data_IF_156236094336
#
_entry.id   IF_156236094336
#
_cell.length_a   1.000
_cell.length_b   1.000
_cell.length_c   1.000
_cell.angle_alpha   90.00
_cell.angle_beta   90.00
_cell.angle_gamma   90.00
#
_symmetry.space_group_name_H-M   'P 1'
#
loop_
_entity.id
_entity.type
_entity.pdbx_description
1 polymer ?
#
# COMPACT_ATOMS: atom_id res chain seq x y z
N UNK A 1 -23.41 43.32 -20.20
CA UNK A 1 -23.72 43.42 -18.96
C UNK A 1 -24.81 42.09 -18.67
N UNK A 2 -24.14 41.03 -18.52
CA UNK A 2 -24.51 40.25 -17.24
C UNK A 2 -23.80 38.95 -17.51
N UNK A 3 -22.41 38.94 -16.75
CA UNK A 3 -21.84 37.22 -16.87
C UNK A 3 -22.91 36.62 -14.90
N UNK A 4 -23.86 35.05 -15.23
CA UNK A 4 -24.06 34.71 -14.55
C UNK A 4 -22.68 33.60 -13.89
N UNK A 5 -23.24 33.86 -12.29
CA UNK A 5 -22.25 33.34 -11.63
C UNK A 5 -21.91 32.06 -11.87
N UNK A 6 -20.73 31.10 -11.58
CA UNK A 6 -20.69 29.80 -11.60
C UNK A 6 -20.84 29.36 -9.95
N UNK A 7 -22.08 28.16 -9.59
CA UNK A 7 -22.44 27.74 -8.58
C UNK A 7 -20.79 26.63 -8.33
N UNK A 8 -20.76 26.80 -6.68
CA UNK A 8 -19.61 26.44 -6.41
C UNK A 8 -20.06 24.92 -5.56
N UNK A 9 -19.79 24.11 -6.41
CA UNK A 9 -19.63 22.69 -5.82
C UNK A 9 -18.37 22.54 -4.87
N UNK A 10 -19.31 22.25 -4.02
CA UNK A 10 -18.18 22.52 -2.41
C UNK A 10 -18.80 21.39 -1.88
N UNK A 11 -19.20 19.72 -2.15
CA UNK A 11 -19.55 19.03 -1.44
C UNK A 11 -19.00 19.00 -0.09
N UNK A 12 -19.09 18.08 0.80
CA UNK A 12 -18.60 18.28 2.14
C UNK A 12 -17.39 17.16 2.28
N UNK A 13 -16.00 17.51 2.45
CA UNK A 13 -14.72 16.65 2.38
C UNK A 13 -15.52 15.59 3.22
N UNK A 14 -14.88 14.26 3.12
CA UNK A 14 -14.99 12.80 3.50
C UNK A 14 -14.62 12.62 4.99
N UNK A 15 -15.36 12.56 6.01
CA UNK A 15 -14.75 12.41 7.81
C UNK A 15 -13.76 10.99 7.27
N UNK A 16 -12.53 11.77 8.12
CA UNK A 16 -11.13 10.86 8.29
C UNK A 16 -11.64 9.52 8.83
N UNK A 17 -11.36 8.26 8.59
CA UNK A 17 -11.62 7.02 9.04
C UNK A 17 -10.51 6.81 9.55
N UNK A 18 -10.17 6.91 10.82
CA UNK A 18 -9.76 6.20 12.02
C UNK A 18 -9.99 5.34 11.78
N UNK A 19 -8.47 4.14 11.13
CA UNK A 19 -8.88 2.62 11.47
C UNK A 19 -8.20 2.10 12.89
N UNK A 20 -9.12 1.32 13.45
CA UNK A 20 -8.36 0.58 14.89
C UNK A 20 -7.59 -0.31 14.57
N UNK A 21 -6.32 -0.39 15.02
CA UNK A 21 -4.96 -0.89 15.07
C UNK A 21 -5.68 -2.33 15.63
N UNK A 22 -5.50 -3.00 14.68
CA UNK A 22 -5.70 -4.47 15.46
C UNK A 22 -4.40 -5.28 15.49
N UNK A 23 -4.31 -6.27 16.75
CA UNK A 23 -2.89 -6.90 17.26
C UNK A 23 -2.33 -7.51 16.34
N UNK A 24 -3.68 -8.27 15.18
CA UNK A 24 -3.31 -9.10 14.08
C UNK A 24 -2.28 -8.56 12.78
N UNK A 25 -1.04 -8.93 12.33
CA UNK A 25 -0.24 -8.38 11.56
C UNK A 25 -1.45 -7.93 9.81
N UNK A 26 -1.55 -7.00 9.85
CA UNK A 26 -2.70 -6.30 8.82
C UNK A 26 -2.40 -6.87 7.63
N UNK A 27 -3.11 -7.44 6.95
CA UNK A 27 -2.81 -7.18 5.47
C UNK A 27 -2.10 -6.29 4.51
N UNK A 28 -1.25 -5.89 3.77
CA UNK A 28 -0.29 -5.20 3.17
C UNK A 28 -1.91 -4.23 2.16
N UNK A 29 -1.81 -2.76 2.22
CA UNK A 29 -2.86 -1.89 1.98
C UNK A 29 -1.64 -1.13 1.15
N UNK A 30 -2.50 -0.43 0.21
CA UNK A 30 -2.39 0.44 -0.56
C UNK A 30 -1.65 1.99 0.08
N UNK A 31 -1.23 1.76 1.56
CA UNK A 31 -0.52 2.61 1.83
C UNK A 31 0.61 2.72 2.57
N UNK A 32 1.13 1.19 2.38
CA UNK A 32 2.41 0.43 2.54
C UNK A 32 3.10 0.91 1.33
N UNK A 33 3.96 1.14 2.29
CA UNK A 33 5.71 2.07 1.23
C UNK A 33 6.82 0.99 0.93
N UNK A 34 7.07 0.65 0.24
CA UNK A 34 8.29 -0.30 0.49
C UNK A 34 9.76 0.89 0.66
N UNK A 35 10.73 0.61 1.94
CA UNK A 35 11.84 1.09 2.19
C UNK A 35 12.81 1.71 1.49
N UNK A 36 13.07 0.81 0.52
CA UNK A 36 14.18 1.13 -0.72
C UNK A 36 13.50 2.20 -1.70
N UNK A 37 12.15 2.56 -2.06
CA UNK A 37 11.76 3.26 -3.28
C UNK A 37 10.50 3.81 -2.95
N UNK A 38 9.85 3.96 -1.79
CA UNK A 38 8.71 4.13 -1.55
C UNK A 38 7.28 4.04 -2.55
N UNK A 39 7.78 3.10 -3.52
CA UNK A 39 6.45 2.59 -4.07
C UNK A 39 5.41 2.05 -3.27
N UNK A 40 4.34 1.05 -3.83
CA UNK A 40 3.40 0.65 -3.03
C UNK A 40 4.17 -0.86 -2.54
N UNK A 41 4.03 -1.19 -1.31
CA UNK A 41 4.63 -2.77 -0.67
C UNK A 41 3.62 -3.69 -1.13
N UNK A 42 4.41 -4.74 -1.99
CA UNK A 42 3.47 -6.11 -1.76
C UNK A 42 4.56 -7.55 -1.21
N UNK A 43 5.60 -7.18 -0.13
CA UNK A 43 6.10 -8.03 0.28
C UNK A 43 6.36 -7.40 1.78
N UNK A 44 6.25 -8.00 2.73
CA UNK A 44 6.55 -8.12 4.27
C UNK A 44 7.11 -8.77 4.71
N UNK A 45 8.56 -8.57 5.02
CA UNK A 45 9.59 -9.65 5.86
C UNK A 45 9.78 -9.14 7.52
N UNK A 46 9.02 -10.02 8.26
CA UNK A 46 9.00 -9.93 9.86
C UNK A 46 10.41 -9.97 10.18
N UNK A 47 11.27 -9.41 10.95
CA UNK A 47 12.32 -9.49 11.28
C UNK A 47 12.23 -9.42 13.11
N UNK A 48 13.09 -10.07 14.03
CA UNK A 48 13.35 -10.03 15.41
C UNK A 48 13.01 -8.56 15.71
N UNK A 49 13.49 -7.52 14.64
CA UNK A 49 13.63 -6.09 15.20
C UNK A 49 13.00 -5.43 14.70
N UNK A 50 11.85 -6.21 14.05
CA UNK A 50 10.67 -5.18 13.29
C UNK A 50 10.18 -5.47 11.82
N UNK A 51 9.74 -5.19 11.03
CA UNK A 51 9.06 -5.58 9.76
C UNK A 51 10.01 -4.45 8.71
N UNK A 52 10.49 -5.20 7.72
CA UNK A 52 10.43 -4.41 6.46
C UNK A 52 9.55 -4.86 5.09
N UNK A 53 9.63 -3.42 4.40
CA UNK A 53 8.42 -3.69 3.23
C UNK A 53 8.95 -3.47 1.96
N UNK A 54 8.70 -4.44 1.14
CA UNK A 54 9.25 -4.33 -0.34
C UNK A 54 8.13 -4.02 -1.51
N UNK A 55 8.43 -3.47 -2.29
CA UNK A 55 7.68 -3.05 -3.80
C UNK A 55 7.68 -4.65 -3.97
N UNK A 56 7.03 -5.46 -5.11
CA UNK A 56 6.87 -6.47 -5.96
C UNK A 56 8.30 -6.55 -6.49
N UNK A 57 8.52 -5.78 -7.12
CA UNK A 57 10.29 -5.89 -7.85
C UNK A 57 11.37 -5.95 -6.48
N UNK A 58 11.57 -5.39 -5.47
CA UNK A 58 12.53 -5.31 -4.75
C UNK A 58 12.24 -6.44 -4.18
N UNK A 59 11.36 -7.10 -3.53
CA UNK A 59 10.82 -8.36 -3.10
C UNK A 59 10.99 -9.26 -3.26
N UNK A 60 10.79 -9.50 -4.80
CA UNK A 60 11.30 -10.49 -5.81
C UNK A 60 12.60 -10.59 -5.70
N UNK A 61 13.46 -9.35 -6.33
CA UNK A 61 14.77 -9.18 -6.26
C UNK A 61 15.68 -9.92 -5.07
N UNK A 62 14.83 -9.43 -3.88
CA UNK A 62 15.81 -10.53 -2.34
C UNK A 62 15.40 -11.38 -1.87
N UNK A 63 14.22 -11.98 -2.63
CA UNK A 63 13.49 -13.16 -2.47
C UNK A 63 14.24 -14.65 -1.45
N UNK A 64 15.32 -14.18 -2.12
CA UNK A 64 16.09 -15.52 -1.81
C UNK A 64 16.85 -14.94 0.29
N UNK A 65 17.21 -13.66 -0.49
CA UNK A 65 17.63 -13.41 0.84
C UNK A 65 16.85 -12.87 2.20
N UNK A 66 15.64 -12.89 1.54
CA UNK A 66 14.49 -12.18 2.44
C UNK A 66 13.76 -13.67 3.08
N UNK A 67 13.71 -15.33 2.46
CA UNK A 67 13.67 -16.19 3.06
C UNK A 67 14.72 -16.76 4.28
N UNK A 68 16.13 -15.53 4.07
CA UNK A 68 17.06 -16.77 4.89
C UNK A 68 16.90 -16.18 6.16
N UNK A 69 16.88 -14.90 5.79
CA UNK A 69 16.69 -13.85 7.48
C UNK A 69 15.27 -13.45 7.96
N UNK A 70 14.34 -13.57 7.32
CA UNK A 70 13.07 -13.15 7.41
C UNK A 70 12.65 -14.38 8.74
N UNK A 71 12.01 -13.89 9.78
CA UNK A 71 11.05 -15.09 10.38
C UNK A 71 9.46 -15.70 9.80
N UNK A 72 9.56 -14.55 8.95
CA UNK A 72 7.93 -14.60 8.13
C UNK A 72 7.98 -13.65 7.01
N UNK A 73 7.60 -14.35 5.49
CA UNK A 73 7.61 -13.68 4.64
C UNK A 73 6.19 -13.84 3.75
N UNK A 74 5.23 -12.32 4.09
CA UNK A 74 3.99 -12.08 3.30
C UNK A 74 4.57 -11.62 1.87
N UNK A 75 3.88 -12.23 0.71
CA UNK A 75 3.95 -12.13 -0.30
C UNK A 75 2.80 -11.80 -1.07
N UNK A 76 2.29 -10.50 -0.99
CA UNK A 76 0.81 -9.91 -1.33
C UNK A 76 0.65 -10.02 -2.98
N UNK A 77 1.95 -10.35 -4.00
CA UNK A 77 2.08 -10.38 -5.35
C UNK A 77 1.05 -10.87 -6.15
N UNK A 78 0.33 -11.96 -5.52
CA UNK A 78 -0.92 -12.33 -5.80
C UNK A 78 -2.35 -11.27 -6.34
N UNK A 79 -2.35 -10.24 -5.28
CA UNK A 79 -3.27 -9.36 -5.67
C UNK A 79 -3.33 -7.99 -6.47
N UNK A 80 -2.06 -8.47 -7.32
CA UNK A 80 -1.60 -7.36 -8.85
C UNK A 80 -2.28 -7.60 -9.49
N UNK A 81 -3.23 -6.16 -10.04
CA UNK A 81 -4.25 -6.34 -10.91
C UNK A 81 -5.40 -7.19 -10.52
N UNK A 82 -5.48 -7.44 -9.59
CA UNK A 82 -6.98 -8.42 -8.77
C UNK A 82 -8.27 -7.01 -8.82
N UNK A 83 -7.53 -6.08 -8.79
CA UNK A 83 -8.68 -4.57 -9.00
C UNK A 83 -7.52 -3.57 -9.68
N UNK A 84 -7.52 -3.72 -10.96
CA UNK A 84 -6.96 -2.69 -12.30
C UNK A 84 -7.91 -1.05 -11.68
N UNK A 85 -7.43 -0.20 -11.48
CA UNK A 85 -7.50 0.81 -11.58
C UNK A 85 -8.39 1.53 -12.87
N UNK A 86 -9.35 2.46 -12.73
CA UNK A 86 -10.23 3.25 -13.97
C UNK A 86 -9.33 3.46 -15.17
N UNK A 87 -7.97 3.82 -14.62
CA UNK A 87 -6.90 4.56 -15.79
C UNK A 87 -5.87 3.17 -16.06
N UNK A 88 -5.87 2.14 -16.50
CA UNK A 88 -5.77 0.43 -16.60
C UNK A 88 -6.70 0.54 -17.98
N UNK A 89 -7.64 0.83 -18.55
CA UNK A 89 -8.47 0.35 -19.27
C UNK A 89 -8.85 1.52 -20.10
#
# INVERSE_FOLDING_TARGET
MTAALRADDRGPAPLRRTTMSALVAADLSSSDRCDRCGAQAFYRAVLVAGDLLFCAHHGRAHAERLAQVALEVQDGTAALNSRPSPAAY
#
